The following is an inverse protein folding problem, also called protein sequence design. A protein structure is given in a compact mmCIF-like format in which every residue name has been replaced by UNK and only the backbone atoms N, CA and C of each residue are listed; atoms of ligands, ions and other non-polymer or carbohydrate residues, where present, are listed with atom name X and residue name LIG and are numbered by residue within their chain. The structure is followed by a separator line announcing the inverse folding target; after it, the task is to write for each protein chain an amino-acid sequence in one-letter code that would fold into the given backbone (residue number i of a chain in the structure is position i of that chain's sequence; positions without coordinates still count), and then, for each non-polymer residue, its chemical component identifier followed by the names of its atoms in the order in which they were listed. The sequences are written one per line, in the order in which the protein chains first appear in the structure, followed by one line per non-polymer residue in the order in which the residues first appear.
data_IF_687453480691
#
_entry.id   IF_687453480691
#
_cell.length_a   1.000
_cell.length_b   1.000
_cell.length_c   1.000
_cell.angle_alpha   90.00
_cell.angle_beta   90.00
_cell.angle_gamma   90.00
#
_symmetry.space_group_name_H-M   'P 1'
#
loop_
_entity.id
_entity.type
_entity.pdbx_description
1 polymer ?
#
# COMPACT_ATOMS: atom_id res chain seq x y z
N UNK A 1 36.25 -8.88 -0.95
CA UNK A 1 35.50 -8.47 -2.41
C UNK A 1 34.50 -7.56 -1.77
N UNK A 2 34.35 -6.51 -2.44
CA UNK A 2 32.81 -5.54 -2.44
C UNK A 2 31.65 -6.79 -2.77
N UNK A 3 30.99 -6.91 -2.02
CA UNK A 3 29.50 -7.83 -2.25
C UNK A 3 28.75 -6.86 -3.24
N UNK A 4 28.50 -7.69 -4.07
CA UNK A 4 27.46 -7.00 -5.20
C UNK A 4 26.11 -5.92 -5.07
N UNK A 5 26.50 -5.07 -5.95
CA UNK A 5 25.38 -4.51 -5.35
C UNK A 5 24.01 -4.72 -5.56
N UNK A 6 23.18 -4.62 -5.16
CA UNK A 6 21.37 -5.15 -5.28
C UNK A 6 20.58 -3.87 -5.50
N UNK A 7 19.96 -4.03 -6.48
CA UNK A 7 18.98 -3.23 -7.09
C UNK A 7 17.51 -3.28 -7.10
N UNK A 8 17.15 -2.66 -6.55
CA UNK A 8 15.74 -2.44 -6.16
C UNK A 8 14.74 -1.93 -6.80
N UNK A 9 13.92 -2.17 -7.48
CA UNK A 9 12.71 -1.93 -8.56
C UNK A 9 11.52 -1.30 -7.53
N UNK A 10 11.48 -0.13 -7.19
CA UNK A 10 10.24 0.43 -6.87
C UNK A 10 10.06 0.85 -5.43
N UNK A 11 9.68 1.90 -5.10
CA UNK A 11 10.26 3.14 -3.67
C UNK A 11 8.66 2.53 -3.09
N UNK A 12 7.67 1.58 -3.42
CA UNK A 12 7.05 1.49 -2.42
C UNK A 12 7.15 0.43 -0.92
N UNK A 13 5.90 0.48 -0.27
CA UNK A 13 6.66 0.62 1.08
C UNK A 13 7.15 -0.77 1.59
N UNK A 14 7.12 -1.88 0.78
CA UNK A 14 8.12 -3.43 0.18
C UNK A 14 9.44 -3.00 -0.24
N UNK A 15 9.26 -2.34 -0.95
CA UNK A 15 10.75 -1.80 -1.84
C UNK A 15 11.46 -1.60 -0.78
N UNK A 16 11.47 0.17 -0.33
CA UNK A 16 11.92 0.70 0.29
C UNK A 16 12.04 -0.06 1.93
N UNK A 17 11.58 -0.46 2.59
CA UNK A 17 11.59 -1.78 3.76
C UNK A 17 12.53 -2.47 2.80
N UNK A 18 12.52 -3.34 2.00
CA UNK A 18 14.13 -4.40 1.95
C UNK A 18 15.12 -3.04 1.88
N UNK A 19 15.12 -2.40 1.48
CA UNK A 19 16.31 -1.28 0.97
C UNK A 19 17.06 -0.75 2.24
N UNK A 20 16.45 -0.29 3.44
CA UNK A 20 16.54 -0.14 4.61
C UNK A 20 16.73 -1.14 5.61
N UNK A 21 16.35 -2.60 5.52
CA UNK A 21 16.94 -3.37 6.25
C UNK A 21 18.70 -3.83 5.66
N UNK A 22 18.88 -3.88 4.13
CA UNK A 22 20.36 -4.17 3.33
C UNK A 22 21.12 -3.00 3.48
N UNK A 23 20.60 -1.50 3.65
CA UNK A 23 21.30 -0.43 4.17
C UNK A 23 22.10 -0.56 5.67
N UNK A 24 21.25 -1.12 6.44
CA UNK A 24 21.26 -1.31 7.67
C UNK A 24 22.33 -2.36 8.24
N UNK A 25 22.29 -3.59 7.14
CA UNK A 25 23.23 -4.64 7.15
C UNK A 25 24.20 -4.65 5.83
N UNK A 26 24.76 -2.74 6.02
CA UNK A 26 25.93 -2.35 5.34
C UNK A 26 25.95 -3.19 3.86
N UNK A 27 24.84 -3.38 3.36
CA UNK A 27 25.05 -3.85 1.65
C UNK A 27 24.99 -2.30 0.96
N UNK A 28 25.49 -2.66 -0.27
CA UNK A 28 25.26 -1.73 -0.91
C UNK A 28 23.88 -1.83 -2.47
N UNK A 29 23.17 -0.86 -1.52
CA UNK A 29 21.65 -0.91 -2.36
C UNK A 29 21.48 0.11 -3.28
N UNK A 30 20.60 -0.27 -4.01
CA UNK A 30 20.30 1.49 -4.93
C UNK A 30 18.94 0.75 -5.25
N UNK A 31 17.47 2.10 -5.20
CA UNK A 31 16.14 1.92 -5.51
C UNK A 31 15.76 2.60 -6.26
N UNK A 32 15.42 2.02 -7.56
CA UNK A 32 15.02 2.83 -8.50
C UNK A 32 13.36 2.65 -9.05
N UNK A 33 13.13 3.79 -8.92
CA UNK A 33 11.02 4.21 -8.54
C UNK A 33 11.04 5.18 -10.05
N UNK A 34 9.90 4.27 -10.59
CA UNK A 34 9.59 5.21 -12.33
C UNK A 34 8.57 6.45 -11.87
N UNK A 35 7.97 6.66 -10.72
CA UNK A 35 7.40 8.00 -10.31
C UNK A 35 8.43 9.20 -9.42
N UNK A 36 7.91 10.17 -9.48
CA UNK A 36 8.38 11.16 -8.91
C UNK A 36 8.49 11.17 -7.37
N UNK A 37 7.98 10.41 -6.85
CA UNK A 37 8.14 10.34 -5.28
C UNK A 37 8.26 8.89 -4.95
N UNK A 38 8.17 8.90 -3.52
CA UNK A 38 8.57 7.46 -2.91
C UNK A 38 6.77 7.10 -2.26
N UNK A 39 7.19 5.89 -1.83
CA UNK A 39 5.58 4.99 -1.19
C UNK A 39 5.10 4.32 -1.88
N UNK A 40 4.71 4.86 -2.99
CA UNK A 40 4.25 3.58 -3.92
C UNK A 40 2.31 4.05 -3.79
N UNK A 41 1.85 2.67 -3.04
CA UNK A 41 0.38 3.40 -2.53
C UNK A 41 0.08 4.14 -1.42
N UNK A 42 1.13 4.47 -0.19
CA UNK A 42 0.97 5.76 0.09
C UNK A 42 1.28 6.65 0.34
N UNK A 43 0.52 7.59 0.83
CA UNK A 43 0.30 9.42 0.46
C UNK A 43 -0.29 9.87 1.14
N UNK A 44 0.20 11.09 1.87
CA UNK A 44 -0.59 11.64 3.11
C UNK A 44 -0.50 13.27 2.23
N UNK A 45 -1.03 13.83 2.61
CA UNK A 45 -1.33 15.15 2.19
C UNK A 45 -1.09 15.76 4.07
N UNK A 46 -0.67 16.89 4.37
CA UNK A 46 -0.17 17.57 5.45
C UNK A 46 0.27 19.31 5.08
N UNK A 47 -0.57 19.61 6.26
CA UNK A 47 -1.34 21.32 6.09
C UNK A 47 -1.93 21.50 7.17
N UNK A 48 -1.20 22.99 7.98
CA UNK A 48 -2.09 23.68 8.78
C UNK A 48 -3.01 23.04 9.88
N UNK A 49 -2.17 21.60 10.51
CA UNK A 49 -3.06 20.63 11.13
C UNK A 49 -3.61 19.40 10.51
N UNK A 50 -3.94 19.66 9.16
CA UNK A 50 -4.88 18.61 8.56
C UNK A 50 -3.61 17.59 8.62
N UNK A 51 -4.16 16.13 8.49
CA UNK A 51 -3.26 15.41 8.07
C UNK A 51 -4.40 14.47 6.80
N UNK A 52 -3.91 14.11 5.85
CA UNK A 52 -5.36 13.44 4.84
C UNK A 52 -4.64 12.55 4.01
N UNK A 53 -5.00 11.67 4.25
CA UNK A 53 -4.55 9.85 3.78
C UNK A 53 -5.25 9.46 1.75
N UNK A 54 -4.10 10.15 1.12
CA UNK A 54 -4.79 10.33 -0.32
C UNK A 54 -4.83 8.47 -0.66
N UNK A 55 -3.75 7.65 0.15
CA UNK A 55 -3.48 6.36 -0.25
C UNK A 55 -3.75 5.61 1.01
N UNK A 56 -3.23 4.74 1.13
CA UNK A 56 -3.36 3.51 2.20
C UNK A 56 -3.51 4.39 3.76
N UNK A 57 -4.56 3.96 4.58
CA UNK A 57 -4.69 4.78 6.01
C UNK A 57 -4.27 4.32 6.52
N UNK A 58 -3.73 3.08 7.25
CA UNK A 58 -3.35 2.40 8.43
C UNK A 58 -2.69 0.52 7.67
N UNK A 59 -2.97 -0.14 9.27
CA UNK A 59 -2.83 -1.54 8.69
C UNK A 59 -3.16 -1.79 10.13
N UNK A 60 -3.88 -3.28 9.69
CA UNK A 60 -3.86 -4.36 10.68
C UNK A 60 -2.46 -4.86 11.28
N UNK A 61 -2.10 -4.73 12.71
CA UNK A 61 -0.66 -5.77 12.85
C UNK A 61 -1.12 -7.19 12.87
N UNK A 62 -1.22 -7.59 12.15
CA UNK A 62 -1.37 -9.55 12.49
C UNK A 62 0.58 -9.76 12.58
N UNK A 63 1.63 -9.27 12.33
CA UNK A 63 3.11 -9.33 12.75
C UNK A 63 3.54 -8.34 13.46
N UNK A 64 4.85 -8.65 14.07
CA UNK A 64 5.59 -7.72 14.05
C UNK A 64 6.57 -6.23 13.39
N UNK A 65 6.06 -7.03 11.40
CA UNK A 65 7.01 -6.36 10.57
C UNK A 65 6.91 -4.81 10.68
N UNK A 66 5.88 -4.19 10.55
CA UNK A 66 5.78 -2.76 11.12
C UNK A 66 6.35 -2.25 12.36
N UNK A 67 5.16 -2.38 13.58
CA UNK A 67 6.07 -2.44 14.69
C UNK A 67 7.96 -2.32 14.79
N UNK A 68 8.33 -3.10 14.60
CA UNK A 68 9.51 -3.64 14.47
C UNK A 68 10.56 -2.90 13.21
N UNK A 69 9.81 -2.72 12.02
CA UNK A 69 10.49 -1.76 11.02
C UNK A 69 9.79 -0.25 11.50
N UNK A 70 9.00 0.31 12.37
CA UNK A 70 9.13 1.59 13.02
C UNK A 70 10.19 1.62 14.25
N UNK A 71 10.71 0.55 14.80
CA UNK A 71 11.58 0.75 15.89
C UNK A 71 12.93 1.23 15.29
N UNK A 72 13.35 0.11 13.69
CA UNK A 72 14.49 0.43 12.97
C UNK A 72 14.35 2.12 12.49
N UNK A 73 13.99 2.70 12.34
CA UNK A 73 13.55 3.63 11.60
C UNK A 73 13.81 5.03 12.72
N UNK A 74 13.03 4.47 14.36
CA UNK A 74 13.34 5.26 15.16
C UNK A 74 12.20 6.41 15.23
N UNK A 75 10.45 5.41 14.66
CA UNK A 75 9.34 6.59 15.24
C UNK A 75 8.69 5.41 15.50
N UNK A 76 8.75 4.45 16.67
CA UNK A 76 7.71 3.53 16.96
C UNK A 76 7.26 4.60 17.91
N UNK A 77 7.24 5.40 18.54
CA UNK A 77 6.73 6.62 19.31
C UNK A 77 5.66 7.42 18.62
N UNK A 78 5.63 7.16 17.62
CA UNK A 78 4.56 7.83 16.40
C UNK A 78 3.63 6.64 16.54
N UNK A 79 3.39 5.66 16.44
CA UNK A 79 2.39 4.33 16.14
C UNK A 79 0.81 4.88 17.03
N UNK A 80 -0.17 5.11 16.39
CA UNK A 80 -1.20 5.84 16.62
C UNK A 80 -2.42 4.52 16.89
N UNK A 81 -3.24 4.28 17.45
CA UNK A 81 -4.08 2.97 17.32
C UNK A 81 -5.54 4.14 16.73
N UNK A 82 -6.35 3.30 16.51
CA UNK A 82 -7.74 3.35 16.09
C UNK A 82 -8.36 3.73 17.11
N UNK A 83 -9.44 5.09 17.20
CA UNK A 83 -9.88 5.42 18.45
C UNK A 83 -11.05 5.01 18.58
N UNK A 84 -11.55 4.48 17.57
CA UNK A 84 -12.99 3.69 17.49
C UNK A 84 -13.38 2.71 16.61
N UNK A 85 -13.81 1.78 16.42
CA UNK A 85 -13.97 0.31 15.59
C UNK A 85 -15.85 0.05 14.89
N UNK A 86 -16.18 1.19 15.72
CA UNK A 86 -17.92 1.57 15.50
C UNK A 86 -18.20 1.53 14.01
N UNK A 87 -18.70 1.13 13.26
CA UNK A 87 -18.96 1.18 12.28
C UNK A 87 -20.54 0.78 11.65
N UNK A 88 -21.49 1.83 11.04
CA UNK A 88 -22.77 1.69 11.02
C UNK A 88 -23.00 1.37 9.55
N UNK A 89 -24.12 0.97 9.26
CA UNK A 89 -24.89 0.39 8.21
C UNK A 89 -26.32 1.98 8.15
N UNK A 90 -26.70 2.42 6.53
CA UNK A 90 -27.61 3.44 6.43
C UNK A 90 -28.92 2.45 6.43
N UNK A 91 -29.73 1.98 7.29
CA UNK A 91 -30.80 1.36 6.56
C UNK A 91 -32.21 1.85 7.58
N UNK A 92 -33.46 1.96 6.72
CA UNK A 92 -34.49 2.90 6.36
C UNK A 92 -34.19 4.18 7.17
N UNK A 93 -33.48 4.77 6.57
CA UNK A 93 -32.77 6.14 7.01
C UNK A 93 -32.30 6.35 8.73
N UNK A 94 -31.50 5.52 9.06
CA UNK A 94 -31.58 5.24 10.36
C UNK A 94 -29.66 4.73 10.74
N UNK A 95 -29.04 5.64 10.65
CA UNK A 95 -27.88 4.56 11.41
C UNK A 95 -27.61 3.50 12.45
N UNK A 96 -27.61 2.41 11.82
CA UNK A 96 -27.39 0.97 12.19
C UNK A 96 -25.97 0.59 12.62
N UNK A 97 -25.56 0.29 14.16
CA UNK A 97 -24.40 -0.27 14.59
C UNK A 97 -24.09 -1.68 13.61
N UNK A 98 -23.14 -2.18 13.28
CA UNK A 98 -22.51 -3.02 12.66
C UNK A 98 -22.10 -4.00 13.93
N UNK A 99 -22.15 -5.33 14.04
CA UNK A 99 -21.38 -6.30 14.75
C UNK A 99 -19.72 -6.37 14.12
N UNK A 100 -18.49 -6.23 15.00
CA UNK A 100 -17.35 -6.47 14.61
C UNK A 100 -17.15 -7.62 13.65
N UNK A 101 -16.47 -6.60 12.65
CA UNK A 101 -16.17 -7.60 11.84
C UNK A 101 -17.14 -7.49 10.41
N UNK A 102 -18.62 -7.42 10.68
CA UNK A 102 -19.45 -7.45 9.83
C UNK A 102 -18.68 -6.45 8.29
N UNK A 103 -18.46 -5.24 8.79
CA UNK A 103 -18.30 -3.81 7.62
C UNK A 103 -17.29 -4.61 6.71
N UNK A 104 -16.61 -4.84 7.60
CA UNK A 104 -14.91 -5.72 6.43
C UNK A 104 -15.87 -6.97 5.84
N UNK A 105 -16.61 -7.84 6.16
CA UNK A 105 -17.23 -8.94 5.45
C UNK A 105 -18.32 -8.56 4.06
N UNK A 106 -18.89 -7.54 4.64
CA UNK A 106 -19.71 -6.48 3.22
C UNK A 106 -19.09 -5.66 2.49
N UNK A 107 -17.53 -5.33 2.83
CA UNK A 107 -17.09 -4.81 1.81
C UNK A 107 -15.87 -6.10 0.90
N UNK A 108 -16.46 -7.36 1.67
CA UNK A 108 -15.34 -8.47 0.39
C UNK A 108 -14.42 -8.59 1.60
N UNK A 109 -13.98 -8.32 2.42
CA UNK A 109 -12.86 -8.70 2.90
C UNK A 109 -13.10 -9.85 3.86
N UNK A 110 -12.11 -10.79 3.95
CA UNK A 110 -12.42 -11.84 5.31
C UNK A 110 -11.31 -11.42 6.51
N UNK A 111 -12.09 -11.35 7.68
CA UNK A 111 -11.36 -11.19 8.45
C UNK A 111 -11.55 -12.18 9.72
N UNK A 112 -10.14 -13.07 10.22
CA UNK A 112 -10.14 -13.66 11.01
C UNK A 112 -10.80 -13.25 12.47
N UNK A 113 -11.39 -14.82 13.21
CA UNK A 113 -12.52 -14.44 14.34
C UNK A 113 -11.65 -13.91 15.68
N UNK A 114 -10.14 -14.15 15.59
CA UNK A 114 -8.82 -13.23 16.78
C UNK A 114 -8.61 -12.01 16.34
N UNK A 115 -9.11 -11.51 14.96
CA UNK A 115 -8.96 -10.05 14.25
C UNK A 115 -9.85 -9.23 14.46
N UNK A 116 -11.23 -9.59 14.97
CA UNK A 116 -12.04 -9.15 15.45
C UNK A 116 -12.25 -7.79 15.79
N UNK A 117 -12.49 -6.84 15.99
CA UNK A 117 -12.61 -5.53 16.59
C UNK A 117 -11.08 -4.92 17.05
N UNK A 118 -10.11 -5.37 16.09
CA UNK A 118 -8.33 -4.96 16.88
C UNK A 118 -8.63 -3.59 16.37
N UNK A 119 -9.36 -3.33 15.12
CA UNK A 119 -8.96 -1.81 14.24
C UNK A 119 -7.89 -2.05 13.87
N UNK A 120 -7.39 -1.03 12.94
CA UNK A 120 -5.89 -0.37 12.97
C UNK A 120 -5.42 0.40 13.36
N UNK A 121 -4.07 0.33 13.19
CA UNK A 121 -2.48 0.94 13.21
C UNK A 121 -2.10 2.13 12.39
N UNK A 122 -1.79 3.35 12.34
CA UNK A 122 -1.01 4.20 11.68
C UNK A 122 0.03 4.98 12.06
N UNK A 123 0.73 6.17 11.94
CA UNK A 123 1.73 7.08 12.28
C UNK A 123 0.88 8.39 12.45
N UNK A 124 0.96 8.89 13.45
CA UNK A 124 0.70 10.26 13.98
C UNK A 124 0.63 11.42 13.21
N UNK A 125 1.49 11.45 12.22
CA UNK A 125 1.69 12.45 10.62
C UNK A 125 0.94 11.63 9.44
N UNK A 126 0.29 10.38 10.11
CA UNK A 126 -0.11 9.47 8.50
C UNK A 126 1.17 8.72 8.10
N UNK A 127 0.37 7.78 6.96
CA UNK A 127 1.36 6.99 6.53
C UNK A 127 2.72 7.17 5.68
N UNK A 128 2.70 8.32 5.58
CA UNK A 128 3.38 9.07 4.61
C UNK A 128 4.77 9.04 5.61
N UNK A 129 4.67 9.47 6.84
CA UNK A 129 5.98 9.65 7.82
C UNK A 129 6.43 7.79 8.08
N UNK A 130 6.16 6.95 7.03
CA UNK A 130 6.98 5.87 7.40
C UNK A 130 7.65 5.54 6.18
N UNK A 131 7.06 6.16 5.26
CA UNK A 131 7.60 6.10 4.28
C UNK A 131 8.71 7.19 3.66
N UNK A 132 8.82 8.40 4.54
CA UNK A 132 9.52 9.58 4.50
C UNK A 132 11.02 8.59 5.54
N UNK A 133 10.25 8.57 6.62
CA UNK A 133 11.74 7.66 7.48
C UNK A 133 12.76 6.52 6.65
N UNK A 134 11.74 6.13 5.85
CA UNK A 134 11.96 5.03 4.84
C UNK A 134 13.16 5.34 4.02
N UNK A 135 13.03 6.70 3.32
CA UNK A 135 13.86 6.96 2.88
C UNK A 135 15.07 7.61 3.09
N UNK A 136 14.79 8.37 4.29
CA UNK A 136 15.79 9.18 5.20
C UNK A 136 16.67 8.24 5.56
N UNK A 137 16.25 6.93 5.95
CA UNK A 137 16.99 6.21 6.69
C UNK A 137 18.00 5.07 5.77
N UNK A 138 17.15 4.81 4.24
CA UNK A 138 18.20 4.38 3.29
C UNK A 138 19.28 5.28 3.00
N UNK A 139 19.05 6.62 2.65
CA UNK A 139 19.66 7.83 2.03
C UNK A 139 19.51 7.86 0.75
N UNK A 140 18.89 9.21 0.77
CA UNK A 140 18.37 10.27 -0.39
C UNK A 140 19.07 9.31 -1.66
N UNK A 141 20.60 9.43 -1.46
CA UNK A 141 21.22 9.25 -2.84
C UNK A 141 21.02 7.51 -3.32
N UNK A 142 20.70 7.21 -2.32
CA UNK A 142 20.58 5.63 -2.96
C UNK A 142 18.95 5.75 -3.24
N UNK A 143 18.37 6.48 -4.02
CA UNK A 143 16.87 6.16 -4.38
C UNK A 143 16.48 7.68 -5.32
N UNK A 144 16.53 6.76 -6.49
CA UNK A 144 16.71 7.65 -7.78
C UNK A 144 15.22 7.58 -7.94
N UNK A 145 14.00 8.59 -8.42
CA UNK A 145 13.08 9.07 -9.18
C UNK A 145 13.09 9.25 -10.36
N UNK A 146 11.75 8.87 -10.77
CA UNK A 146 11.68 8.79 -12.85
C UNK A 146 12.76 8.08 -13.08
N UNK A 147 13.14 6.85 -12.61
CA UNK A 147 14.38 5.81 -13.03
C UNK A 147 13.68 4.58 -13.16
N UNK A 148 12.32 4.54 -14.76
CA UNK A 148 11.67 3.56 -14.53
C UNK A 148 12.41 2.26 -15.07
N UNK A 149 13.01 1.15 -14.67
CA UNK A 149 13.06 -0.02 -15.86
C UNK A 149 12.40 -0.37 -16.66
N UNK A 150 13.01 -0.61 -17.77
CA UNK A 150 12.29 -0.74 -18.67
C UNK A 150 12.33 -2.43 -19.59
N UNK A 151 13.59 -2.89 -18.80
CA UNK A 151 13.71 -3.85 -19.58
C UNK A 151 14.88 -4.62 -18.49
N UNK A 152 14.80 -6.05 -18.19
CA UNK A 152 15.97 -6.58 -17.28
C UNK A 152 16.48 -7.56 -18.10
N UNK A 153 17.92 -8.01 -18.14
CA UNK A 153 18.26 -9.14 -18.85
C UNK A 153 19.49 -9.37 -17.89
N UNK A 154 20.14 -10.50 -19.10
CA UNK A 154 21.18 -11.70 -18.17
C UNK A 154 22.47 -10.96 -19.19
N UNK A 155 23.78 -10.69 -18.03
CA UNK A 155 25.16 -10.17 -18.73
C UNK A 155 25.86 -10.91 -17.74
N UNK A 156 26.31 -11.66 -18.54
CA UNK A 156 27.43 -12.81 -17.60
C UNK A 156 26.71 -13.28 -15.66
N UNK A 157 27.55 -12.82 -14.94
CA UNK A 157 27.02 -13.60 -13.74
C UNK A 157 25.78 -12.32 -12.71
N UNK A 158 26.56 -10.96 -13.75
CA UNK A 158 25.06 -9.46 -12.98
C UNK A 158 23.72 -9.89 -14.06
N UNK A 159 23.06 -8.85 -13.42
CA UNK A 159 21.72 -8.57 -14.04
C UNK A 159 21.61 -7.08 -14.36
N UNK A 160 21.54 -6.76 -15.79
CA UNK A 160 21.50 -5.29 -16.37
C UNK A 160 19.73 -5.09 -16.53
N UNK A 161 20.42 -3.91 -16.00
CA UNK A 161 18.82 -3.06 -15.66
C UNK A 161 18.45 -1.90 -16.83
N UNK A 162 17.67 -1.36 -17.88
CA UNK A 162 17.68 -0.64 -18.50
C UNK A 162 16.82 0.56 -18.35
N UNK A 163 16.86 1.61 -17.85
CA UNK A 163 16.38 2.68 -17.44
C UNK A 163 15.43 3.25 -18.70
N UNK A 164 14.78 3.94 -18.30
CA UNK A 164 13.56 5.14 -19.58
C UNK A 164 14.45 5.83 -20.26
N UNK A 165 15.58 6.99 -19.46
CA UNK A 165 16.29 7.53 -19.61
C UNK A 165 17.47 7.10 -20.79
N UNK A 166 17.44 5.79 -21.60
CA UNK A 166 18.58 4.77 -21.62
C UNK A 166 19.93 4.62 -21.23
N UNK A 167 19.88 5.37 -19.38
CA UNK A 167 21.40 4.66 -18.91
C UNK A 167 20.90 3.49 -18.25
N UNK A 168 22.27 2.35 -17.76
CA UNK A 168 22.18 0.85 -17.50
C UNK A 168 22.51 0.92 -16.00
N UNK A 169 21.97 0.35 -15.42
CA UNK A 169 22.54 -0.46 -13.95
C UNK A 169 22.83 -1.57 -14.19
N UNK A 170 24.08 -2.11 -13.39
CA UNK A 170 24.55 -3.84 -12.87
C UNK A 170 24.04 -4.03 -11.66
N UNK A 171 23.46 -5.06 -11.30
CA UNK A 171 23.14 -5.81 -10.08
C UNK A 171 24.02 -7.13 -10.37
N UNK A 172 24.20 -7.33 -8.84
CA UNK A 172 24.40 -8.89 -8.45
C UNK A 172 23.13 -9.80 -7.85
N UNK A 173 22.09 -8.81 -7.73
CA UNK A 173 21.03 -9.62 -7.44
C UNK A 173 19.58 -8.14 -7.62
N UNK A 174 18.64 -8.44 -7.57
CA UNK A 174 17.61 -7.78 -8.32
C UNK A 174 16.15 -8.00 -7.13
N UNK A 175 15.89 -6.87 -6.70
CA UNK A 175 14.23 -6.76 -5.43
C UNK A 175 13.13 -6.40 -6.81
N UNK A 176 11.99 -6.97 -6.91
CA UNK A 176 11.04 -6.57 -7.77
C UNK A 176 9.80 -6.45 -6.61
N UNK A 177 9.78 -5.28 -6.34
CA UNK A 177 8.96 -4.54 -5.50
C UNK A 177 7.91 -4.15 -6.23
N UNK A 178 7.29 -4.22 -7.19
CA UNK A 178 6.77 -3.25 -8.64
C UNK A 178 5.08 -4.19 -8.27
N UNK A 179 4.17 -3.67 -9.23
CA UNK A 179 2.62 -4.80 -9.61
C UNK A 179 3.22 -6.25 -10.27
N UNK A 180 2.27 -6.92 -9.42
CA UNK A 180 2.75 -7.94 -10.50
C UNK A 180 2.69 -8.39 -11.85
N UNK A 181 1.77 -7.57 -12.87
CA UNK A 181 1.92 -7.53 -14.47
C UNK A 181 3.33 -6.62 -14.76
N UNK A 182 3.22 -5.79 -14.10
CA UNK A 182 4.69 -4.80 -13.99
C UNK A 182 6.20 -5.81 -13.97
N UNK A 183 6.25 -6.71 -13.07
CA UNK A 183 7.22 -7.50 -12.95
C UNK A 183 7.13 -8.32 -14.01
N UNK A 184 6.01 -9.52 -13.80
CA UNK A 184 6.42 -10.19 -15.15
C UNK A 184 6.73 -9.25 -16.39
N UNK A 185 6.36 -8.72 -17.28
CA UNK A 185 6.55 -7.70 -18.15
C UNK A 185 8.38 -7.79 -18.22
N UNK A 186 8.58 -7.11 -16.89
CA UNK A 186 10.79 -7.33 -17.28
C UNK A 186 11.43 -8.45 -16.72
N UNK A 187 10.37 -9.42 -16.52
CA UNK A 187 10.82 -10.87 -16.42
C UNK A 187 11.26 -11.50 -17.89
N UNK A 188 10.39 -10.84 -18.54
CA UNK A 188 9.48 -11.80 -19.70
C UNK A 188 11.12 -11.79 -20.78
N UNK A 189 11.84 -11.19 -20.80
CA UNK A 189 12.87 -11.37 -21.45
C UNK A 189 14.10 -12.54 -20.87
N UNK A 190 13.67 -12.40 -19.55
CA UNK A 190 14.53 -13.74 -18.91
C UNK A 190 14.21 -15.41 -19.14
N UNK A 191 12.98 -15.20 -20.24
CA UNK A 191 12.49 -16.74 -20.14
C UNK A 191 11.89 -17.43 -18.81
N UNK A 192 11.71 -16.73 -17.54
CA UNK A 192 10.57 -17.06 -16.83
C UNK A 192 9.45 -17.79 -16.74
N UNK A 193 9.39 -18.91 -17.32
CA UNK A 193 7.99 -19.28 -17.86
C UNK A 193 7.06 -19.13 -16.55
N UNK A 194 7.43 -19.44 -15.22
CA UNK A 194 6.72 -19.39 -14.08
C UNK A 194 5.79 -17.95 -13.49
N UNK A 195 6.58 -16.98 -14.48
CA UNK A 195 6.50 -15.56 -14.06
C UNK A 195 5.15 -15.16 -15.02
N UNK A 196 5.15 -15.43 -16.10
CA UNK A 196 3.82 -15.60 -16.98
C UNK A 196 2.43 -15.70 -16.67
N UNK A 197 1.83 -15.92 -15.78
CA UNK A 197 0.58 -15.92 -14.99
C UNK A 197 0.49 -14.90 -13.83
N UNK A 198 1.72 -14.14 -13.73
CA UNK A 198 1.25 -12.95 -13.09
C UNK A 198 1.07 -11.67 -13.68
N UNK A 199 1.00 -11.67 -15.39
CA UNK A 199 0.62 -10.83 -16.60
C UNK A 199 -0.99 -10.70 -16.49
N UNK A 200 -1.94 -11.75 -15.93
CA UNK A 200 -3.05 -11.85 -15.79
C UNK A 200 -3.69 -11.42 -14.51
N UNK A 201 -2.72 -11.31 -13.46
CA UNK A 201 -3.28 -11.22 -11.75
C UNK A 201 -4.20 -10.22 -11.67
N UNK A 202 -5.37 -10.49 -11.41
CA UNK A 202 -6.45 -9.76 -10.94
C UNK A 202 -6.23 -8.65 -10.27
N UNK A 203 -7.08 -7.47 -10.63
CA UNK A 203 -6.89 -5.88 -9.53
C UNK A 203 -8.05 -5.56 -10.10
N UNK A 204 -7.72 -5.05 -8.56
CA UNK A 204 -9.36 -4.07 -8.56
C UNK A 204 -9.01 -2.32 -8.96
N UNK A 205 -9.35 -1.76 -8.93
CA UNK A 205 -8.94 0.26 -9.18
C UNK A 205 -9.95 0.40 -7.84
N UNK A 206 -9.89 1.20 -7.62
CA UNK A 206 -10.54 2.35 -6.23
C UNK A 206 -10.26 3.80 -6.18
N UNK A 207 -10.85 4.68 -6.14
CA UNK A 207 -11.05 5.81 -6.25
C UNK A 207 -11.76 6.07 -4.82
N UNK A 208 -11.03 7.41 -4.05
CA UNK A 208 -11.12 7.93 -2.82
C UNK A 208 -11.21 9.00 -2.62
N UNK A 209 -12.13 9.59 -1.96
CA UNK A 209 -12.60 11.39 -2.16
C UNK A 209 -12.64 11.56 -0.35
N UNK A 210 -11.59 12.28 -0.16
CA UNK A 210 -11.71 13.08 1.20
C UNK A 210 -12.39 14.63 0.82
N UNK A 211 -13.25 14.30 2.05
CA UNK A 211 -14.11 15.84 1.74
C UNK A 211 -13.64 16.67 3.37
N UNK A 212 -13.27 18.13 3.57
CA UNK A 212 -13.05 18.69 4.51
C UNK A 212 -14.38 19.64 4.84
N UNK A 213 -14.93 19.29 5.95
CA UNK A 213 -16.56 20.26 5.80
C UNK A 213 -15.88 21.12 7.59
N UNK A 214 -16.59 22.26 7.54
CA UNK A 214 -16.96 23.36 9.00
C UNK A 214 -17.49 22.22 9.95
N UNK A 215 -16.96 21.72 11.46
CA UNK A 215 -17.97 20.83 11.96
C UNK A 215 -19.01 20.74 12.29
N UNK A 216 -19.39 22.66 12.52
CA UNK A 216 -20.77 23.22 12.50
C UNK A 216 -21.61 22.72 11.42
N UNK A 217 -21.68 22.48 10.07
CA UNK A 217 -22.69 22.26 9.06
C UNK A 217 -23.11 20.97 9.54
N UNK A 218 -22.68 20.11 10.40
CA UNK A 218 -22.99 18.92 11.06
C UNK A 218 -24.18 19.20 11.80
N UNK A 219 -25.53 19.21 11.73
CA UNK A 219 -26.49 19.23 12.83
C UNK A 219 -26.24 17.95 14.15
N UNK A 220 -25.81 16.71 13.47
CA UNK A 220 -25.71 15.60 13.87
C UNK A 220 -24.77 14.86 13.36
N UNK A 221 -23.47 14.57 13.94
CA UNK A 221 -22.47 14.13 13.56
C UNK A 221 -22.01 12.55 14.57
N UNK A 222 -22.23 11.61 13.67
CA UNK A 222 -22.11 9.97 14.69
C UNK A 222 -20.36 9.97 15.10
N UNK A 223 -20.38 9.39 16.38
CA UNK A 223 -18.79 8.92 17.15
C UNK A 223 -18.88 7.07 15.94
N UNK A 224 -17.38 7.32 15.62
CA UNK A 224 -17.37 5.57 15.50
C UNK A 224 -16.63 5.90 14.08
N UNK A 225 -16.06 5.10 13.44
CA UNK A 225 -14.93 4.74 12.28
C UNK A 225 -15.54 5.40 11.01
N UNK A 226 -16.87 5.04 10.93
CA UNK A 226 -17.49 5.08 9.68
C UNK A 226 -18.47 4.65 8.93
N UNK A 227 -19.49 4.50 7.91
CA UNK A 227 -20.55 3.53 7.53
C UNK A 227 -20.41 3.10 6.32
N UNK A 228 -21.25 2.08 6.09
CA UNK A 228 -21.11 1.64 4.84
C UNK A 228 -22.58 1.82 3.87
N UNK A 229 -22.33 2.19 2.87
CA UNK A 229 -22.85 2.35 2.19
C UNK A 229 -24.39 1.09 1.62
N UNK A 230 -25.40 1.24 1.85
CA UNK A 230 -26.11 0.28 1.28
C UNK A 230 -26.16 0.19 -0.14
N UNK A 231 -26.40 -1.02 -0.69
CA UNK A 231 -26.34 -1.59 -1.99
C UNK A 231 -27.34 -0.56 -2.73
N UNK A 232 -28.22 0.39 -2.98
CA UNK A 232 -28.40 1.08 -3.77
C UNK A 232 -27.79 2.49 -3.98
N UNK A 233 -26.57 2.11 -3.45
CA UNK A 233 -25.82 3.47 -4.02
C UNK A 233 -24.68 2.70 -4.52
N UNK A 234 -24.52 1.24 -5.11
CA UNK A 234 -23.66 0.48 -5.76
C UNK A 234 -23.47 0.67 -7.08
N UNK A 235 -24.74 1.54 -7.26
CA UNK A 235 -25.28 1.92 -8.89
C UNK A 235 -23.74 3.30 -9.23
N UNK A 236 -23.11 3.57 -8.62
CA UNK A 236 -22.39 4.69 -9.31
C UNK A 236 -20.93 4.25 -8.19
N UNK A 237 -20.82 2.86 -7.63
CA UNK A 237 -19.76 2.45 -7.32
C UNK A 237 -19.33 2.75 -5.62
N UNK A 238 -20.15 3.38 -5.09
CA UNK A 238 -20.20 4.01 -3.50
C UNK A 238 -20.10 2.84 -2.85
N UNK A 239 -18.81 2.55 -1.80
CA UNK A 239 -18.85 1.42 -0.77
C UNK A 239 -18.69 1.82 0.51
N UNK A 240 -18.19 2.69 0.60
CA UNK A 240 -18.14 3.24 2.19
C UNK A 240 -17.65 4.86 2.38
N UNK A 241 -17.59 5.20 3.83
CA UNK A 241 -17.42 6.40 4.32
C UNK A 241 -16.64 6.31 5.68
N UNK A 242 -15.42 7.00 5.85
CA UNK A 242 -15.08 6.83 6.92
C UNK A 242 -14.83 7.97 7.60
N UNK A 243 -15.07 8.33 8.76
CA UNK A 243 -14.91 9.54 9.58
C UNK A 243 -13.76 9.80 10.12
N UNK A 244 -12.97 10.43 9.60
CA UNK A 244 -11.59 10.46 9.71
C UNK A 244 -11.12 10.87 10.94
N UNK A 245 -11.74 11.97 10.78
CA UNK A 245 -11.45 12.86 12.26
C UNK A 245 -11.67 12.03 13.77
N UNK A 246 -12.81 11.44 13.36
CA UNK A 246 -13.15 10.38 14.90
C UNK A 246 -12.20 9.15 14.69
N UNK A 247 -11.23 8.90 13.80
CA UNK A 247 -10.77 7.49 13.61
C UNK A 247 -9.36 7.36 13.92
N UNK A 248 -8.64 8.61 14.29
CA UNK A 248 -7.28 8.77 14.65
C UNK A 248 -7.45 10.23 15.45
N UNK A 249 -6.40 10.60 16.66
CA UNK A 249 -6.23 11.80 17.28
C UNK A 249 -5.33 12.88 16.61
N UNK A 250 -5.64 13.51 16.72
CA UNK A 250 -4.69 15.26 16.43
C UNK A 250 -4.31 15.16 14.98
N UNK A 251 -5.44 14.53 14.04
CA UNK A 251 -5.22 14.81 12.62
C UNK A 251 -5.88 15.84 11.74
N UNK A 252 -7.18 16.19 12.18
CA UNK A 252 -8.08 16.85 11.88
C UNK A 252 -8.20 18.01 12.91
N UNK A 253 -8.22 19.48 12.70
CA UNK A 253 -8.47 20.61 14.00
C UNK A 253 -9.70 20.45 14.42
N UNK A 254 -9.93 20.59 15.55
CA UNK A 254 -11.33 20.09 16.20
C UNK A 254 -12.73 20.88 15.61
N UNK A 255 -12.49 22.26 14.90
CA UNK A 255 -13.78 22.76 14.28
C UNK A 255 -14.33 22.59 12.92
N UNK A 256 -13.25 21.44 12.57
CA UNK A 256 -13.33 20.62 10.93
C UNK A 256 -13.78 19.04 11.44
N UNK A 257 -14.19 18.09 10.21
CA UNK A 257 -15.21 17.30 10.04
C UNK A 257 -14.33 16.70 8.72
N UNK A 258 -13.43 16.09 8.96
CA UNK A 258 -12.53 15.12 7.61
C UNK A 258 -13.94 13.82 7.43
N UNK A 259 -13.85 13.70 6.32
CA UNK A 259 -14.76 12.43 5.77
C UNK A 259 -14.25 11.89 4.53
N UNK A 260 -13.88 10.97 4.43
CA UNK A 260 -13.63 9.85 3.09
C UNK A 260 -14.27 8.76 2.53
N UNK A 261 -14.64 8.93 0.88
CA UNK A 261 -15.59 8.22 0.93
C UNK A 261 -14.86 7.20 -0.25
N UNK A 262 -15.08 6.06 -0.35
CA UNK A 262 -14.87 4.90 -1.41
C UNK A 262 -15.34 4.98 -2.16
N UNK A 263 -14.76 4.56 -3.19
CA UNK A 263 -15.44 4.18 -4.72
C UNK A 263 -14.92 2.84 -5.36
N UNK A 264 -15.92 1.82 -5.29
CA UNK A 264 -14.86 0.86 -6.75
C UNK A 264 -15.67 1.49 -7.68
N UNK A 265 -14.78 2.37 -8.84
CA UNK A 265 -15.58 2.36 -10.16
C UNK A 265 -16.20 1.35 -10.81
N UNK A 266 -17.48 1.94 -11.82
CA UNK A 266 -17.92 1.05 -12.19
C UNK A 266 -17.67 1.85 -13.76
N UNK A 267 -17.55 0.49 -14.99
CA UNK A 267 -17.07 0.38 -16.58
C UNK A 267 -16.27 1.88 -16.61
N UNK A 268 -15.82 2.47 -17.14
CA UNK A 268 -15.26 3.51 -17.57
C UNK A 268 -15.40 4.57 -16.66
N UNK A 269 -15.87 5.03 -15.40
CA UNK A 269 -15.73 5.90 -14.42
C UNK A 269 -14.45 6.55 -14.36
N UNK A 270 -14.08 5.21 -13.86
CA UNK A 270 -12.24 5.71 -13.30
C UNK A 270 -11.21 6.64 -14.53
N UNK A 271 -11.48 6.27 -15.93
CA UNK A 271 -10.85 7.15 -16.49
C UNK A 271 -12.01 8.40 -17.44
N UNK A 272 -12.97 8.23 -17.34
CA UNK A 272 -14.16 9.24 -17.94
C UNK A 272 -14.97 10.07 -16.67
N UNK A 273 -14.61 10.04 -15.54
CA UNK A 273 -15.08 11.51 -14.88
C UNK A 273 -14.05 12.39 -14.54
N UNK A 274 -14.83 13.00 -14.12
CA UNK A 274 -13.69 14.21 -13.59
C UNK A 274 -13.37 14.73 -12.19
N UNK A 275 -12.26 14.91 -11.59
CA UNK A 275 -12.38 14.59 -10.26
C UNK A 275 -13.59 15.40 -9.26
N UNK A 276 -14.10 16.56 -10.04
CA UNK A 276 -14.83 17.73 -9.82
C UNK A 276 -16.28 16.60 -9.67
N UNK A 277 -16.77 15.09 -10.40
CA UNK A 277 -17.64 14.67 -10.41
C UNK A 277 -17.80 13.54 -9.05
N UNK A 278 -16.32 12.87 -9.34
CA UNK A 278 -16.04 11.94 -8.22
C UNK A 278 -16.45 13.13 -6.49
N UNK A 279 -16.01 14.33 -6.56
CA UNK A 279 -16.42 14.93 -5.00
C UNK A 279 -17.91 15.71 -5.16
N UNK A 280 -18.65 15.68 -5.86
CA UNK A 280 -19.62 16.00 -6.07
C UNK A 280 -20.80 14.62 -5.64
N UNK A 281 -20.66 13.56 -6.34
CA UNK A 281 -21.18 12.32 -6.00
C UNK A 281 -21.10 11.70 -4.38
N UNK A 282 -19.76 12.35 -3.57
CA UNK A 282 -19.21 12.09 -2.41
C UNK A 282 -19.61 12.64 -1.43
N UNK A 283 -20.31 14.02 -2.07
CA UNK A 283 -20.68 15.13 -1.00
C UNK A 283 -22.42 15.02 -1.36
N UNK A 284 -22.53 14.53 -2.47
CA UNK A 284 -24.04 14.31 -2.23
C UNK A 284 -24.26 13.22 -1.50
N UNK A 285 -23.57 11.86 -1.65
CA UNK A 285 -23.91 10.60 -1.04
C UNK A 285 -23.71 11.01 0.60
N UNK A 286 -22.87 11.92 1.16
CA UNK A 286 -22.70 12.60 2.43
C UNK A 286 -24.05 12.88 2.93
N UNK A 287 -24.40 13.70 2.32
CA UNK A 287 -25.50 14.42 2.87
C UNK A 287 -27.11 13.41 2.98
N UNK A 288 -27.10 12.26 1.81
CA UNK A 288 -28.36 11.57 2.16
C UNK A 288 -27.98 10.59 3.53
N UNK A 289 -26.62 10.27 4.08
CA UNK A 289 -26.64 9.73 4.94
C UNK A 289 -26.22 10.49 6.14
N UNK A 290 -26.34 11.88 6.36
CA UNK A 290 -25.84 12.76 7.65
C UNK A 290 -26.31 13.74 7.04
N UNK A 291 -26.87 14.17 8.23
CA UNK A 291 -27.69 16.04 8.26
C UNK A 291 -26.99 16.86 8.41
N UNK A 292 -25.98 17.29 6.81
CA UNK A 292 -25.33 18.25 6.36
C UNK A 292 -25.58 19.17 5.62
N UNK A 293 -25.46 20.81 6.33
CA UNK A 293 -26.26 22.12 5.64
C UNK A 293 -24.90 22.95 5.26
N UNK A 294 -24.79 22.77 3.67
CA UNK A 294 -23.31 23.55 3.24
C UNK A 294 -22.35 22.43 2.22
N UNK A 295 -21.87 22.89 1.55
CA UNK A 295 -20.66 22.27 1.13
C UNK A 295 -19.00 21.91 1.31
N UNK A 296 -18.61 20.85 1.45
CA UNK A 296 -17.47 20.73 1.72
C UNK A 296 -16.33 21.83 1.19
N UNK A 297 -15.29 22.76 2.25
CA UNK A 297 -14.24 24.12 2.12
C UNK A 297 -13.41 23.43 1.22
N UNK A 298 -12.81 21.80 0.92
CA UNK A 298 -11.79 21.45 0.29
C UNK A 298 -12.48 19.99 0.18
N UNK A 299 -11.89 19.51 -1.07
CA UNK A 299 -11.86 18.19 -1.94
C UNK A 299 -10.29 17.62 -1.71
N UNK A 300 -10.24 16.61 -1.69
CA UNK A 300 -8.63 15.67 -2.60
C UNK A 300 -9.59 14.46 -3.05
N UNK A 301 -8.75 14.41 -4.40
CA UNK A 301 -9.84 12.86 -5.45
C UNK A 301 -8.20 11.74 -5.51
N UNK A 302 -8.29 11.25 -5.30
CA UNK A 302 -7.06 10.03 -5.50
C UNK A 302 -7.56 8.91 -6.34
N UNK A 303 -6.76 8.85 -7.36
CA UNK A 303 -6.94 7.54 -8.20
C UNK A 303 -6.30 6.19 -8.56
N UNK A 304 -6.81 5.45 -8.00
CA UNK A 304 -5.50 4.04 -7.56
C UNK A 304 -6.12 3.02 -8.65
N UNK A 305 -5.74 3.49 -9.92
CA UNK A 305 -6.01 1.85 -11.19
C UNK A 305 -5.19 0.86 -10.76
N UNK A 306 -5.75 0.01 -11.12
CA UNK A 306 -4.89 -1.54 -10.98
C UNK A 306 -4.47 -1.37 -9.27
N UNK A 307 -4.95 -1.09 -8.20
CA UNK A 307 -3.90 -0.71 -7.14
C UNK A 307 -4.05 -1.82 -6.21
N UNK A 308 -5.25 -2.90 -5.91
CA UNK A 308 -5.82 -3.81 -5.02
C UNK A 308 -5.34 -5.31 -5.86
N UNK A 309 -4.68 -5.74 -5.71
CA UNK A 309 -4.25 -7.32 -6.24
C UNK A 309 -5.49 -8.10 -5.49
N UNK A 310 -5.83 -8.96 -6.13
CA UNK A 310 -7.24 -10.04 -5.74
C UNK A 310 -6.19 -11.22 -5.62
N UNK A 311 -6.08 -11.79 -4.24
CA UNK A 311 -5.17 -12.28 -3.10
C UNK A 311 -5.76 -13.59 -3.34
N UNK A 312 -6.15 -14.48 -4.56
CA UNK A 312 -6.93 -15.59 -4.60
C UNK A 312 -5.74 -17.24 -4.27
N UNK A 313 -6.17 -18.44 -3.88
CA UNK A 313 -5.52 -19.12 -3.80
C UNK A 313 -4.67 -19.53 -4.79
N UNK A 314 -5.33 -19.50 -5.97
CA UNK A 314 -4.82 -19.25 -7.05
C UNK A 314 -3.17 -18.90 -7.78
N UNK A 315 -3.98 -17.46 -7.52
CA UNK A 315 -2.66 -15.92 -7.62
C UNK A 315 -1.28 -16.73 -6.80
N UNK A 316 -1.86 -16.88 -4.96
CA UNK A 316 -0.79 -17.25 -4.47
C UNK A 316 0.34 -18.44 -4.66
N UNK A 317 -0.42 -19.10 -5.23
CA UNK A 317 0.21 -20.89 -6.00
C UNK A 317 0.77 -20.05 -7.20
N UNK A 318 0.72 -19.68 -7.60
CA UNK A 318 1.50 -18.82 -8.72
C UNK A 318 2.79 -17.92 -8.11
N UNK A 319 2.10 -17.14 -7.19
CA UNK A 319 3.28 -16.08 -6.99
C UNK A 319 4.50 -16.99 -6.59
N UNK A 320 4.14 -18.22 -5.56
CA UNK A 320 5.00 -18.87 -4.84
C UNK A 320 5.68 -19.59 -5.71
N UNK A 321 5.17 -20.84 -6.97
CA UNK A 321 6.01 -20.83 -7.91
C UNK A 321 7.43 -19.68 -8.89
N UNK A 322 6.62 -18.50 -9.09
CA UNK A 322 7.22 -17.55 -9.35
C UNK A 322 8.91 -17.03 -8.59
N UNK A 323 8.38 -16.99 -7.22
CA UNK A 323 9.76 -16.51 -6.44
C UNK A 323 10.31 -17.54 -6.54
N UNK A 324 10.56 -18.88 -6.20
CA UNK A 324 11.01 -20.15 -5.84
C UNK A 324 12.18 -20.29 -7.57
N UNK A 325 11.29 -20.02 -8.69
CA UNK A 325 12.35 -19.99 -10.15
C UNK A 325 13.08 -18.43 -10.36
N UNK A 326 12.57 -17.31 -9.56
CA UNK A 326 13.35 -16.03 -9.94
C UNK A 326 14.88 -16.36 -8.80
N UNK A 327 14.47 -16.79 -7.47
CA UNK A 327 15.72 -17.09 -6.44
C UNK A 327 16.93 -17.76 -7.33
N UNK A 328 16.49 -18.49 -8.45
CA UNK A 328 18.11 -19.26 -9.27
C UNK A 328 18.40 -18.14 -10.17
N UNK A 329 17.85 -16.89 -10.10
CA UNK A 329 18.45 -16.33 -11.05
C UNK A 329 18.73 -14.78 -10.10
N UNK A 330 19.29 -14.97 -9.05
CA UNK A 330 19.15 -13.81 -7.79
C UNK A 330 18.64 -12.89 -8.01
N UNK A 331 16.91 -13.25 -8.04
CA UNK A 331 15.83 -12.22 -8.61
C UNK A 331 14.82 -12.48 -7.18
N UNK A 332 14.59 -11.62 -6.36
CA UNK A 332 13.45 -11.32 -5.73
C UNK A 332 12.54 -10.87 -5.86
N UNK A 333 11.05 -11.60 -5.57
CA UNK A 333 9.86 -10.72 -5.65
C UNK A 333 9.72 -10.11 -3.81
N UNK A 334 8.95 -8.87 -3.72
CA UNK A 334 8.60 -7.97 -2.39
C UNK A 334 7.33 -7.66 -2.43
N UNK A 335 6.29 -7.57 -1.48
CA UNK A 335 4.78 -6.82 -1.41
C UNK A 335 3.87 -7.21 -1.92
N UNK A 336 2.52 -6.82 -1.52
CA UNK A 336 1.46 -6.98 -1.89
C UNK A 336 1.18 -7.91 -3.04
N UNK A 337 1.61 -7.87 -3.87
CA UNK A 337 1.58 -8.76 -5.40
C UNK A 337 1.97 -10.18 -5.52
N UNK A 338 2.76 -10.39 -4.47
CA UNK A 338 3.64 -11.91 -4.11
C UNK A 338 2.73 -12.29 -3.10
N UNK A 339 3.07 -11.64 -2.11
CA UNK A 339 3.19 -12.86 -0.38
C UNK A 339 1.77 -11.67 0.15
N UNK A 340 0.91 -11.72 -0.34
CA UNK A 340 -0.32 -11.52 0.57
C UNK A 340 -0.88 -9.96 0.21
N UNK A 341 -1.77 -9.13 0.66
CA UNK A 341 -2.62 -7.70 0.39
C UNK A 341 -2.37 -7.49 1.66
N UNK A 342 -2.45 -6.12 1.82
CA UNK A 342 -2.19 -4.87 2.41
C UNK A 342 -0.51 -5.05 2.85
N UNK A 343 -0.90 -3.54 4.10
CA UNK A 343 0.34 -3.04 4.32
C UNK A 343 1.72 -3.67 5.39
N UNK A 344 0.55 -4.60 6.38
CA UNK A 344 1.71 -5.40 6.97
C UNK A 344 2.18 -6.92 6.06
N UNK A 345 1.73 -7.11 5.35
CA UNK A 345 2.00 -8.69 4.17
C UNK A 345 3.36 -7.66 3.47
N UNK A 346 3.02 -6.71 2.95
CA UNK A 346 4.46 -5.99 2.14
C UNK A 346 5.15 -5.69 2.76
N UNK A 347 5.14 -5.50 4.38
CA UNK A 347 6.56 -4.95 5.01
C UNK A 347 6.97 -6.61 5.74
N UNK A 348 6.05 -7.54 6.00
CA UNK A 348 6.72 -9.16 6.73
C UNK A 348 7.38 -9.48 4.71
N UNK A 349 6.94 -9.36 3.47
CA UNK A 349 7.43 -10.09 2.74
C UNK A 349 9.16 -9.69 2.59
N UNK A 350 8.76 -8.32 2.61
CA UNK A 350 10.42 -7.23 2.86
C UNK A 350 11.49 -7.70 3.84
N UNK A 351 11.29 -8.43 4.50
CA UNK A 351 11.72 -8.72 6.29
C UNK A 351 12.08 -10.15 5.79
N UNK A 352 11.69 -11.02 5.12
CA UNK A 352 11.67 -12.15 4.63
C UNK A 352 12.70 -12.32 3.07
N UNK A 353 12.87 -11.31 2.70
CA UNK A 353 13.71 -10.98 1.31
C UNK A 353 14.86 -10.57 1.64
N UNK A 354 15.05 -9.67 3.02
CA UNK A 354 16.11 -8.69 3.22
C UNK A 354 17.19 -10.01 3.78
N UNK A 355 16.00 -11.03 4.42
CA UNK A 355 17.09 -11.87 5.24
C UNK A 355 17.84 -12.94 4.68
N UNK A 356 17.21 -12.95 3.48
CA UNK A 356 17.40 -13.94 2.29
C UNK A 356 18.66 -13.61 1.76
N UNK A 357 19.03 -12.23 1.34
CA UNK A 357 19.91 -11.59 0.89
C UNK A 357 21.51 -10.52 1.56
N UNK A 358 21.18 -11.51 2.92
CA UNK A 358 21.94 -11.06 3.98
C UNK A 358 22.43 -12.28 4.67
N UNK A 359 21.72 -13.18 5.02
CA UNK A 359 22.10 -14.54 5.32
C UNK A 359 23.43 -14.94 4.37
N UNK A 360 25.12 -15.28 5.37
CA UNK A 360 25.90 -15.77 4.34
C UNK A 360 24.83 -17.22 3.81
N UNK A 361 25.53 -17.59 2.35
CA UNK A 361 25.82 -18.68 2.16
C UNK A 361 26.59 -19.85 2.82
N UNK A 362 26.25 -20.89 3.80
CA UNK A 362 26.24 -21.14 4.08
C UNK A 362 27.14 -22.43 3.26
N UNK A 363 28.62 -22.39 3.59
CA UNK A 363 29.54 -23.67 2.97
C UNK A 363 28.85 -24.90 3.69
N UNK A 364 28.46 -25.62 2.64
CA UNK A 364 28.06 -26.67 3.06
C UNK A 364 29.19 -27.56 2.59
N UNK A 365 29.90 -28.17 3.46
CA UNK A 365 31.47 -28.47 3.03
C UNK A 365 31.60 -29.78 2.32
N UNK A 366 32.40 -29.45 1.54
CA UNK A 366 32.96 -30.62 0.43
C UNK A 366 32.92 -31.91 1.09
N UNK A 367 32.47 -33.10 0.80
CA UNK A 367 32.79 -34.12 1.49
C UNK A 367 33.80 -34.48 1.29
N UNK A 368 34.90 -34.48 2.74
CA UNK A 368 36.22 -35.08 2.88
C UNK A 368 36.22 -36.32 2.28
N UNK A 369 36.53 -36.73 1.38
CA UNK A 369 37.20 -38.45 0.58
C UNK A 369 38.42 -38.46 1.63
N UNK A 370 38.04 -39.70 2.45
CA UNK A 370 39.30 -40.60 3.10
C UNK A 370 39.48 -41.58 1.80
#
# INVERSE_FOLDING_TARGET
MSQARVVVIGAGLAGLSVAARLADAGRDVLVLEAGARAGGQIQTFREAGLVVELGAEGFVARSRALPDLARLLGIEGSLVDQLSTDTYVVEADELVLLPPGEAARRLGFQVPVEELGRGIRSFALGMGQLTDALVAHVGPARVRFSAGVQALTRRGAQLALELADGSSELAGAVVLAAPARQAARLLQPLGVIESAPLAASPLLSNVSVNLLYDRATFARYPAGSGLIFPERFAQVGLRALSLVDQKFAGRVPADRALLRVFFRPIGDALGSWPDERFASEAASAIARVLPVEGEPLRSWVSRWPDALPVFSPAHKAQAAAADSALQRLAIHVAGSAFHGAGIDAAASSAELVAARLTSRPTLTGAPTTR
#
